data_IF_159734898960
#
_entry.id   IF_159734898960
#
_cell.length_a   1.000
_cell.length_b   1.000
_cell.length_c   1.000
_cell.angle_alpha   90.00
_cell.angle_beta   90.00
_cell.angle_gamma   90.00
#
_symmetry.space_group_name_H-M   'P 1'
#
loop_
_entity.id
_entity.type
_entity.pdbx_description
1 polymer ?
#
# COMPACT_ATOMS: atom_id res chain seq x y z
N UNK A 1 -2.11 -11.71 -8.16
CA UNK A 1 -2.60 -12.70 -9.09
C UNK A 1 -2.13 -14.24 -8.74
N UNK A 2 -1.27 -14.57 -8.06
CA UNK A 2 -0.23 -15.88 -7.76
C UNK A 2 -0.59 -15.82 -6.82
N UNK A 3 -0.42 -15.12 -5.71
CA UNK A 3 -1.03 -15.38 -4.05
C UNK A 3 -2.55 -16.00 -3.83
N UNK A 4 -3.07 -15.25 -4.81
CA UNK A 4 -4.92 -15.34 -4.43
C UNK A 4 -4.66 -17.33 -5.02
N UNK A 5 -3.82 -17.50 -6.07
CA UNK A 5 -4.02 -18.70 -6.64
C UNK A 5 -3.32 -19.43 -5.86
N UNK A 6 -2.34 -19.35 -5.31
CA UNK A 6 -1.87 -20.02 -4.45
C UNK A 6 -2.52 -20.42 -2.33
N UNK A 7 -3.14 -19.35 -2.99
CA UNK A 7 -4.21 -19.28 -1.43
C UNK A 7 -5.64 -19.77 -1.45
N UNK A 8 -6.05 -19.95 -2.69
CA UNK A 8 -7.40 -20.92 -3.05
C UNK A 8 -6.43 -22.60 -2.83
N UNK A 9 -5.38 -22.93 -3.17
CA UNK A 9 -4.93 -24.12 -3.46
C UNK A 9 -4.60 -24.65 -1.97
N UNK A 10 -3.50 -24.19 -1.13
CA UNK A 10 -3.07 -24.27 -0.26
C UNK A 10 -3.50 -23.51 1.36
N UNK A 11 -4.62 -22.49 0.63
CA UNK A 11 -5.34 -22.45 1.91
C UNK A 11 -4.62 -20.93 2.22
N UNK A 12 -5.06 -19.87 3.60
CA UNK A 12 -5.09 -18.82 3.48
C UNK A 12 -3.38 -18.91 4.68
N UNK A 13 -3.28 -19.60 5.51
CA UNK A 13 -2.62 -19.77 6.26
C UNK A 13 -1.19 -20.13 5.65
N UNK A 14 -1.13 -21.48 5.26
CA UNK A 14 0.18 -21.98 4.32
C UNK A 14 0.71 -21.01 3.42
N UNK A 15 -0.69 -20.19 2.71
CA UNK A 15 0.44 -18.84 1.88
C UNK A 15 0.59 -18.23 2.33
N UNK A 16 0.20 -17.34 3.82
CA UNK A 16 0.55 -16.17 4.58
C UNK A 16 2.09 -16.89 5.30
N UNK A 17 1.96 -17.71 5.80
CA UNK A 17 3.26 -18.65 6.09
C UNK A 17 4.76 -18.76 5.13
N UNK A 18 4.01 -19.05 4.06
CA UNK A 18 5.16 -19.54 2.83
C UNK A 18 6.01 -17.73 2.20
N UNK A 19 4.56 -16.47 2.64
CA UNK A 19 4.96 -15.19 2.09
C UNK A 19 5.79 -14.73 3.06
N UNK A 20 5.57 -14.81 4.32
CA UNK A 20 6.75 -14.58 5.30
C UNK A 20 8.11 -15.54 5.44
N UNK A 21 8.21 -16.76 4.88
CA UNK A 21 9.41 -17.25 4.68
C UNK A 21 10.51 -17.25 3.46
N UNK A 22 9.72 -16.59 2.81
CA UNK A 22 10.11 -15.73 1.53
C UNK A 22 10.68 -14.73 1.73
N UNK A 23 10.24 -14.07 2.60
CA UNK A 23 10.47 -12.45 2.62
C UNK A 23 11.23 -12.33 3.48
N UNK A 24 11.96 -13.35 4.05
CA UNK A 24 13.20 -13.55 5.27
C UNK A 24 14.12 -13.52 4.72
N UNK A 25 13.72 -14.86 4.19
CA UNK A 25 15.29 -15.82 2.85
C UNK A 25 15.63 -14.25 2.14
N UNK A 26 14.22 -13.59 1.94
CA UNK A 26 15.04 -12.61 0.62
C UNK A 26 16.02 -11.69 1.39
N UNK A 27 15.49 -11.28 2.55
CA UNK A 27 16.05 -10.14 3.04
C UNK A 27 17.45 -11.00 3.75
N UNK A 28 17.77 -11.87 4.55
CA UNK A 28 19.26 -12.90 4.63
C UNK A 28 20.20 -12.88 3.56
N UNK A 29 19.14 -13.47 2.42
CA UNK A 29 20.18 -13.42 0.76
C UNK A 29 21.02 -11.96 0.33
N UNK A 30 20.18 -11.07 0.35
CA UNK A 30 20.35 -9.52 0.51
C UNK A 30 21.37 -9.01 1.46
N UNK A 31 21.33 -9.44 2.92
CA UNK A 31 21.86 -9.11 3.61
C UNK A 31 23.96 -9.72 3.41
N UNK A 32 23.77 -11.33 3.00
CA UNK A 32 24.71 -11.87 2.37
C UNK A 32 25.31 -11.12 1.17
N UNK A 33 24.62 -10.45 0.45
CA UNK A 33 25.67 -9.76 -0.77
C UNK A 33 26.88 -8.70 -0.41
N UNK A 34 27.79 -8.99 -1.37
CA UNK A 34 29.54 -8.48 -0.99
C UNK A 34 29.25 -7.41 -2.32
N UNK A 35 27.61 -6.33 -2.31
CA UNK A 35 28.17 -5.29 -3.45
C UNK A 35 28.49 -5.18 -4.59
N UNK A 36 29.12 -6.32 -5.37
CA UNK A 36 29.45 -6.43 -6.66
C UNK A 36 28.66 -6.97 -7.62
N UNK A 37 27.62 -7.65 -7.19
CA UNK A 37 26.32 -7.90 -8.10
C UNK A 37 24.99 -7.60 -7.99
N UNK A 38 24.71 -6.18 -8.71
CA UNK A 38 23.43 -6.02 -9.21
C UNK A 38 22.44 -7.33 -9.89
N UNK A 39 22.68 -7.63 -10.40
CA UNK A 39 21.59 -8.70 -11.01
C UNK A 39 21.46 -9.49 -9.51
N UNK A 40 22.22 -9.56 -8.80
CA UNK A 40 21.85 -10.88 -7.47
C UNK A 40 20.85 -10.12 -6.66
N UNK A 41 21.11 -8.48 -6.11
CA UNK A 41 20.45 -7.43 -5.38
C UNK A 41 18.85 -7.71 -6.10
N UNK A 42 18.60 -7.45 -7.05
CA UNK A 42 17.30 -7.76 -7.94
C UNK A 42 16.47 -8.89 -7.43
N UNK A 43 17.08 -9.78 -7.45
CA UNK A 43 17.01 -11.28 -7.72
C UNK A 43 16.48 -11.24 -6.10
N UNK A 44 17.09 -11.41 -5.07
CA UNK A 44 17.40 -11.47 -3.75
C UNK A 44 16.30 -10.67 -3.05
N UNK A 45 16.41 -9.05 -3.32
CA UNK A 45 15.39 -8.08 -2.44
C UNK A 45 14.16 -8.12 -3.56
N UNK A 46 14.49 -7.82 -4.95
CA UNK A 46 13.34 -7.50 -5.74
C UNK A 46 12.19 -8.50 -6.33
N UNK A 47 12.93 -9.36 -6.33
CA UNK A 47 12.09 -10.90 -6.49
C UNK A 47 11.43 -11.69 -5.31
N UNK A 48 12.44 -11.99 -4.98
CA UNK A 48 12.24 -13.18 -3.84
C UNK A 48 11.21 -12.34 -2.56
N UNK A 49 11.91 -11.53 -2.12
CA UNK A 49 10.96 -10.28 -0.87
C UNK A 49 9.89 -9.78 -1.03
N UNK A 50 9.98 -9.39 -2.23
CA UNK A 50 9.04 -9.00 -2.89
C UNK A 50 7.50 -9.94 -3.45
N UNK A 51 7.82 -10.88 -3.69
CA UNK A 51 7.18 -12.29 -4.02
C UNK A 51 6.36 -12.28 -2.56
N UNK A 52 7.35 -12.80 -1.75
CA UNK A 52 6.70 -13.04 -0.26
C UNK A 52 6.10 -12.14 0.59
N UNK A 53 6.34 -10.56 0.21
CA UNK A 53 5.13 -9.69 0.71
C UNK A 53 3.93 -9.78 -0.14
N UNK A 54 4.12 -9.89 -1.08
CA UNK A 54 2.90 -9.90 -1.81
C UNK A 54 2.03 -11.33 -1.63
N UNK A 55 2.37 -12.52 -1.30
CA UNK A 55 1.65 -13.14 -1.03
C UNK A 55 1.02 -12.75 0.31
N UNK A 56 1.90 -12.52 1.48
CA UNK A 56 1.32 -12.32 2.41
C UNK A 56 -0.05 -10.99 2.80
N UNK A 57 0.59 -10.02 2.15
CA UNK A 57 -0.28 -8.76 1.57
C UNK A 57 -1.50 -9.16 0.78
N UNK A 58 -1.99 -10.14 0.25
CA UNK A 58 -3.02 -10.36 -0.76
C UNK A 58 -3.99 -11.46 0.53
N UNK A 59 -3.12 -12.48 1.21
CA UNK A 59 -3.98 -13.52 2.19
C UNK A 59 -4.53 -12.09 2.95
N UNK A 60 -4.04 -11.23 3.23
CA UNK A 60 -4.48 -10.52 4.92
C UNK A 60 -5.96 -9.92 4.34
N UNK A 61 -5.20 -9.15 3.02
CA UNK A 61 -6.28 -8.11 2.31
C UNK A 61 -8.04 -9.14 2.07
N UNK A 62 -7.64 -9.67 1.71
CA UNK A 62 -8.82 -11.14 1.15
C UNK A 62 -9.50 -11.45 2.91
N UNK A 63 -8.52 -11.92 3.22
CA UNK A 63 -9.47 -12.20 4.73
C UNK A 63 -10.10 -11.59 5.53
N UNK A 64 -9.31 -9.64 5.54
CA UNK A 64 -10.00 -8.87 6.08
C UNK A 64 -11.28 -8.80 5.47
N UNK A 65 -11.23 -9.00 4.03
CA UNK A 65 -12.47 -8.18 3.31
C UNK A 65 -13.39 -9.48 3.57
N UNK A 66 -13.30 -10.51 3.41
CA UNK A 66 -13.68 -11.48 4.00
C UNK A 66 -14.69 -11.58 5.38
N UNK A 67 -13.97 -11.08 6.44
CA UNK A 67 -14.72 -10.75 7.86
C UNK A 67 -15.55 -9.28 8.20
N UNK A 68 -15.90 -8.51 6.96
CA UNK A 68 -15.92 -6.76 7.15
C UNK A 68 -16.53 -6.89 5.58
N UNK A 69 -17.81 -7.82 5.03
CA UNK A 69 -18.22 -7.37 3.75
C UNK A 69 -18.91 -5.99 3.98
N UNK A 70 -19.30 -5.48 4.66
CA UNK A 70 -20.12 -4.26 4.79
C UNK A 70 -19.24 -2.82 4.28
N UNK A 71 -17.75 -3.11 5.19
CA UNK A 71 -16.86 -2.18 4.95
C UNK A 71 -15.57 -2.08 4.35
N UNK A 72 -15.70 -3.01 3.15
CA UNK A 72 -14.67 -3.21 2.29
C UNK A 72 -13.73 -1.77 2.25
N UNK A 73 -14.28 -0.92 1.88
CA UNK A 73 -13.25 -0.05 1.21
C UNK A 73 -12.32 0.40 2.44
N UNK A 74 -12.88 0.61 3.63
CA UNK A 74 -12.99 1.22 5.42
C UNK A 74 -11.57 0.13 5.71
N UNK A 75 -11.83 -0.74 5.37
CA UNK A 75 -10.74 -1.72 6.01
C UNK A 75 -9.35 -1.81 5.01
N UNK A 76 -9.67 -2.15 3.87
CA UNK A 76 -8.41 -1.64 2.89
C UNK A 76 -7.84 -0.63 3.27
N UNK A 77 -8.42 0.69 3.35
CA UNK A 77 -7.75 1.72 3.38
C UNK A 77 -7.11 1.52 4.69
N UNK A 78 -7.44 1.17 6.03
CA UNK A 78 -6.75 1.04 7.21
C UNK A 78 -5.47 -0.10 7.04
N UNK A 79 -5.80 -0.97 6.00
CA UNK A 79 -4.33 -1.81 5.78
C UNK A 79 -3.76 -1.27 5.00
N UNK A 80 -3.44 0.04 4.56
CA UNK A 80 -3.25 0.33 3.78
C UNK A 80 -2.40 1.36 4.27
N UNK A 81 -3.10 1.80 5.09
CA UNK A 81 -2.26 2.66 6.29
C UNK A 81 -1.30 2.60 6.59
N UNK A 82 -1.51 0.94 7.13
CA UNK A 82 -0.17 0.19 7.63
C UNK A 82 0.91 0.52 6.80
N UNK A 83 1.07 0.86 5.84
CA UNK A 83 2.05 0.79 5.26
C UNK A 83 2.98 2.32 5.16
N UNK A 84 1.96 3.56 5.39
CA UNK A 84 2.16 4.61 5.62
C UNK A 84 2.88 4.46 7.20
N UNK A 85 2.59 4.12 7.86
CA UNK A 85 2.97 3.86 9.31
C UNK A 85 4.32 3.08 9.76
N UNK A 86 4.42 1.83 8.51
CA UNK A 86 5.36 1.19 8.91
C UNK A 86 7.19 1.96 8.37
N UNK A 87 6.70 2.98 7.23
CA UNK A 87 7.68 3.66 7.19
C UNK A 87 8.39 4.46 7.88
N UNK A 88 7.33 4.83 8.98
CA UNK A 88 8.14 5.89 10.21
C UNK A 88 8.87 5.04 11.06
N UNK A 89 8.23 4.02 11.15
CA UNK A 89 8.24 2.98 12.35
C UNK A 89 9.60 1.96 12.25
N UNK A 90 9.62 1.52 11.32
CA UNK A 90 11.03 0.57 10.44
C UNK A 90 11.65 1.29 9.81
N UNK A 91 11.18 2.05 9.09
CA UNK A 91 12.26 3.36 8.46
C UNK A 91 13.58 3.34 9.40
N UNK A 92 12.92 4.23 10.35
CA UNK A 92 13.66 4.93 11.57
C UNK A 92 14.02 3.88 12.43
N UNK A 93 14.13 2.70 12.00
CA UNK A 93 14.49 2.09 13.05
C UNK A 93 15.62 1.11 12.08
N UNK A 94 15.40 0.94 10.62
CA UNK A 94 16.17 0.67 9.93
C UNK A 94 17.46 1.05 9.90
N UNK A 95 17.23 3.14 9.30
CA UNK A 95 17.95 3.91 9.49
C UNK A 95 19.31 3.98 10.87
N UNK A 96 18.45 3.94 11.90
CA UNK A 96 19.16 3.74 13.15
C UNK A 96 20.15 3.10 13.30
N UNK A 97 19.73 1.70 12.80
CA UNK A 97 20.26 0.72 12.78
C UNK A 97 21.54 0.08 11.79
N UNK A 98 21.35 1.00 10.38
CA UNK A 98 22.43 1.14 9.13
C UNK A 98 23.56 2.32 9.65
N UNK A 99 23.28 3.37 10.04
CA UNK A 99 23.90 3.97 10.78
C UNK A 99 24.96 4.13 11.86
N UNK A 100 24.41 2.72 12.84
CA UNK A 100 25.11 2.61 13.88
C UNK A 100 26.63 1.83 13.47
N UNK A 101 27.92 2.08 13.79
CA UNK A 101 29.21 1.81 13.24
C UNK A 101 28.95 0.12 13.92
N UNK A 102 28.52 -0.36 15.13
CA UNK A 102 28.73 -1.72 15.43
C UNK A 102 27.87 -2.64 14.96
N UNK A 103 26.38 -2.28 14.09
CA UNK A 103 25.61 -2.77 13.10
C UNK A 103 25.82 -2.82 11.73
N UNK A 104 25.84 -1.87 11.18
CA UNK A 104 26.15 -2.07 9.83
C UNK A 104 24.76 -2.23 9.08
N UNK A 105 24.44 -1.94 7.89
CA UNK A 105 23.32 -2.29 6.80
C UNK A 105 23.39 -3.76 6.83
N UNK A 106 23.78 -4.93 7.04
CA UNK A 106 24.00 -6.44 6.73
C UNK A 106 23.53 -7.11 8.17
N UNK A 107 23.88 -6.31 9.03
CA UNK A 107 23.09 -7.08 10.26
C UNK A 107 22.19 -6.56 10.61
N UNK A 108 21.71 -5.11 10.01
CA UNK A 108 19.90 -4.29 9.73
C UNK A 108 19.23 -4.98 9.02
N UNK A 109 19.94 -5.21 7.77
CA UNK A 109 18.63 -6.67 6.85
C UNK A 109 18.36 -7.89 7.07
N UNK A 110 19.48 -8.36 8.53
CA UNK A 110 19.80 -9.70 8.68
C UNK A 110 18.36 -9.66 9.66
N UNK A 111 18.45 -8.82 10.95
CA UNK A 111 17.78 -8.33 11.77
C UNK A 111 15.84 -8.10 11.50
N UNK A 112 15.85 -7.00 10.71
CA UNK A 112 14.84 -6.71 10.27
C UNK A 112 13.91 -8.13 9.41
N UNK A 113 15.06 -8.87 8.04
CA UNK A 113 14.24 -9.66 7.84
C UNK A 113 13.86 -10.57 8.60
N UNK A 114 14.65 -11.52 9.65
CA UNK A 114 14.44 -12.07 10.37
C UNK A 114 12.48 -11.77 11.38
N UNK A 115 12.93 -10.83 12.07
CA UNK A 115 12.06 -9.83 12.80
C UNK A 115 10.21 -9.82 11.76
N UNK A 116 10.26 -9.49 10.69
CA UNK A 116 9.32 -9.54 9.25
C UNK A 116 8.87 -11.15 9.24
N UNK A 117 9.63 -11.79 9.37
CA UNK A 117 9.35 -13.32 8.85
C UNK A 117 8.51 -14.25 9.99
N UNK A 118 8.96 -13.92 11.65
CA UNK A 118 8.79 -14.54 12.55
C UNK A 118 7.04 -13.66 12.95
N UNK A 119 7.40 -12.60 12.72
CA UNK A 119 5.90 -11.71 12.57
C UNK A 119 4.89 -11.94 11.68
N UNK A 120 5.29 -12.23 10.81
CA UNK A 120 4.54 -13.11 9.37
C UNK A 120 4.15 -14.17 9.56
N UNK A 121 4.66 -14.85 10.00
CA UNK A 121 4.77 -16.50 10.55
C UNK A 121 3.51 -16.63 11.61
N UNK A 122 3.68 -15.94 12.55
CA UNK A 122 3.00 -16.13 13.64
C UNK A 122 1.78 -15.33 13.48
N UNK A 123 1.29 -14.20 12.58
CA UNK A 123 0.25 -13.70 12.05
C UNK A 123 -0.67 -15.20 11.44
N UNK A 124 0.59 -15.67 10.35
CA UNK A 124 -0.12 -16.92 9.67
C UNK A 124 -0.94 -17.93 10.59
N UNK A 125 -0.94 -18.09 12.15
CA UNK A 125 -1.12 -18.52 12.53
C UNK A 125 -2.62 -18.60 12.93
N UNK A 126 -2.38 -16.75 13.37
CA UNK A 126 -3.53 -16.41 13.88
C UNK A 126 -4.65 -15.86 12.72
N UNK A 127 -4.71 -16.20 11.51
CA UNK A 127 -5.59 -15.60 9.99
C UNK A 127 -6.39 -16.83 9.94
N UNK A 128 -7.68 -16.47 9.83
CA UNK A 128 -8.61 -17.92 9.96
C UNK A 128 -9.51 -16.81 9.02
N UNK A 129 -10.37 -17.54 8.48
CA UNK A 129 -11.31 -17.26 7.52
C UNK A 129 -12.82 -17.16 8.03
N UNK A 130 -14.21 -16.53 8.10
CA UNK A 130 -15.22 -17.12 8.93
C UNK A 130 -15.36 -17.67 8.18
N UNK A 131 -16.58 -19.00 9.12
CA UNK A 131 -16.59 -19.92 9.38
C UNK A 131 -17.84 -20.14 8.04
N UNK A 132 -17.94 -21.13 7.56
CA UNK A 132 -19.50 -21.31 6.54
C UNK A 132 -20.84 -20.99 7.37
N UNK A 133 -21.92 -20.48 7.13
CA UNK A 133 -22.55 -20.13 8.08
C UNK A 133 -22.21 -19.00 8.95
N UNK A 134 -21.35 -18.30 9.03
CA UNK A 134 -21.35 -17.63 9.88
C UNK A 134 -22.18 -16.07 9.25
N UNK A 135 -23.30 -15.55 10.08
CA UNK A 135 -23.85 -13.89 9.80
C UNK A 135 -22.88 -12.96 10.24
N UNK A 136 -22.40 -12.43 8.72
CA UNK A 136 -21.76 -11.56 8.44
C UNK A 136 -22.48 -9.90 8.81
N UNK A 137 -21.93 -8.88 8.77
CA UNK A 137 -23.01 -7.90 8.43
C UNK A 137 -23.40 -7.31 7.06
N UNK A 138 -24.23 -6.87 6.76
CA UNK A 138 -24.21 -6.98 5.13
C UNK A 138 -24.51 -5.04 4.61
N UNK A 139 -23.97 -5.24 3.95
CA UNK A 139 -23.81 -3.60 3.36
C UNK A 139 -24.77 -2.77 3.32
N UNK A 140 -25.09 -1.83 3.91
CA UNK A 140 -26.29 -0.54 4.06
C UNK A 140 -26.89 -0.39 2.84
N UNK A 141 -25.67 -0.06 2.00
CA UNK A 141 -26.31 0.42 0.59
C UNK A 141 -26.50 -0.84 -0.31
N UNK A 142 -26.55 -2.06 -0.21
CA UNK A 142 -27.59 -3.00 -1.03
C UNK A 142 -29.08 -2.69 -0.82
N UNK A 143 -29.42 -2.21 0.17
CA UNK A 143 -31.06 -2.13 0.81
C UNK A 143 -31.41 -1.09 0.16
N UNK A 144 -31.04 -0.56 -0.38
CA UNK A 144 -31.81 1.00 -1.49
C UNK A 144 -31.30 1.18 -2.62
N UNK A 145 -30.39 0.19 -3.24
CA UNK A 145 -29.93 0.20 -4.92
C UNK A 145 -30.82 -1.13 -5.58
N UNK A 146 -31.86 -0.69 -6.44
CA UNK A 146 -32.27 -1.49 -7.21
C UNK A 146 -31.10 -2.00 -7.85
N UNK A 147 -31.14 -3.68 -7.75
CA UNK A 147 -30.32 -4.42 -8.18
C UNK A 147 -29.94 -4.24 -9.26
N UNK A 148 -29.17 -3.15 -9.89
CA UNK A 148 -28.78 -3.57 -11.61
C UNK A 148 -28.28 -4.88 -11.13
N UNK A 149 -28.79 -6.49 -11.92
CA UNK A 149 -28.37 -7.28 -11.70
C UNK A 149 -27.04 -7.62 -12.74
N UNK A 150 -26.05 -6.82 -12.44
CA UNK A 150 -24.53 -6.98 -12.65
C UNK A 150 -24.43 -8.59 -11.66
N UNK A 151 -25.06 -9.36 -12.29
CA UNK A 151 -24.20 -10.71 -11.85
C UNK A 151 -23.07 -10.81 -12.00
N UNK A 152 -22.68 -11.13 -10.69
CA UNK A 152 -21.30 -10.98 -10.34
C UNK A 152 -20.40 -12.28 -10.90
N UNK A 153 -20.28 -12.36 -12.39
CA UNK A 153 -19.90 -13.30 -12.82
C UNK A 153 -18.06 -13.06 -12.81
N UNK A 154 -18.09 -14.25 -12.03
CA UNK A 154 -16.61 -14.86 -11.45
C UNK A 154 -16.31 -15.39 -12.86
N UNK A 155 -15.05 -13.97 -12.89
CA UNK A 155 -14.01 -14.09 -14.35
C UNK A 155 -12.95 -14.87 -14.13
N UNK A 156 -12.56 -15.79 -14.91
CA UNK A 156 -11.16 -15.94 -14.65
C UNK A 156 -9.87 -14.99 -15.03
N UNK A 157 -8.78 -15.07 -14.60
CA UNK A 157 -7.55 -14.27 -15.22
C UNK A 157 -7.46 -14.01 -16.13
N UNK A 158 -7.89 -14.94 -16.92
CA UNK A 158 -7.76 -14.96 -19.12
C UNK A 158 -8.67 -14.25 -19.15
N UNK A 159 -9.98 -14.39 -18.80
CA UNK A 159 -11.09 -13.68 -19.23
C UNK A 159 -11.15 -12.22 -18.96
N UNK A 160 -10.96 -11.80 -17.42
CA UNK A 160 -10.47 -10.42 -17.38
C UNK A 160 -9.53 -9.52 -17.99
N UNK A 161 -8.30 -10.30 -18.46
CA UNK A 161 -6.92 -9.88 -19.06
C UNK A 161 -7.66 -9.02 -20.72
N UNK A 162 -8.77 -10.26 -21.09
CA UNK A 162 -9.49 -9.76 -22.71
C UNK A 162 -10.24 -8.78 -22.21
N UNK A 163 -10.83 -8.30 -21.63
CA UNK A 163 -11.73 -7.20 -21.14
C UNK A 163 -11.17 -5.83 -21.38
N UNK A 164 -11.64 -4.80 -22.34
CA UNK A 164 -11.25 -3.74 -22.12
C UNK A 164 -11.33 -2.71 -21.02
N UNK A 165 -12.39 -3.01 -19.81
CA UNK A 165 -12.76 -2.22 -19.13
C UNK A 165 -11.62 -2.37 -17.91
N UNK A 166 -11.01 -3.67 -18.26
CA UNK A 166 -10.13 -3.94 -17.39
C UNK A 166 -9.03 -2.71 -17.30
N UNK A 167 -8.21 -2.98 -18.72
CA UNK A 167 -7.05 -1.69 -19.14
C UNK A 167 -7.58 -0.63 -18.61
N UNK A 168 -8.59 0.19 -18.78
CA UNK A 168 -9.54 1.11 -18.69
C UNK A 168 -8.90 1.82 -16.96
N UNK A 169 -9.50 0.66 -16.22
CA UNK A 169 -9.51 1.20 -14.88
C UNK A 169 -7.70 0.74 -14.54
N UNK A 170 -7.22 -0.16 -15.09
CA UNK A 170 -5.95 -0.52 -14.92
C UNK A 170 -4.82 0.83 -15.01
N UNK A 171 -4.99 1.18 -16.38
CA UNK A 171 -4.20 2.72 -16.62
C UNK A 171 -4.49 3.74 -15.93
N UNK A 172 -5.91 3.94 -15.58
CA UNK A 172 -6.37 4.69 -14.41
C UNK A 172 -5.31 5.01 -13.01
N UNK A 173 -5.41 3.93 -12.50
CA UNK A 173 -4.89 3.44 -11.46
C UNK A 173 -3.29 3.71 -11.17
N UNK A 174 -2.50 2.98 -12.62
CA UNK A 174 -1.19 3.63 -12.93
C UNK A 174 -1.28 4.84 -12.59
N UNK A 175 -2.00 5.86 -13.59
CA UNK A 175 -1.17 7.03 -13.61
C UNK A 175 -1.91 7.87 -12.45
N UNK A 176 -2.92 7.34 -11.26
CA UNK A 176 -3.06 7.88 -10.06
C UNK A 176 -1.73 7.47 -9.30
N UNK A 177 -1.43 6.20 -8.97
CA UNK A 177 -0.68 6.17 -8.18
C UNK A 177 0.75 6.47 -9.10
N UNK A 178 1.02 6.28 -10.35
CA UNK A 178 2.79 7.24 -10.38
C UNK A 178 2.33 8.76 -9.77
N UNK A 179 1.34 9.35 -10.18
CA UNK A 179 0.87 11.02 -9.80
C UNK A 179 1.53 10.98 -7.88
N UNK A 180 0.38 10.19 -7.05
CA UNK A 180 0.68 9.78 -5.73
C UNK A 180 2.29 9.88 -5.26
N UNK A 181 2.90 8.59 -5.83
CA UNK A 181 4.33 8.29 -5.63
C UNK A 181 5.42 9.26 -5.84
N UNK A 182 5.07 10.05 -6.75
CA UNK A 182 6.02 11.37 -7.09
C UNK A 182 6.04 12.30 -6.38
N UNK A 183 4.71 12.72 -5.85
CA UNK A 183 4.70 13.86 -5.05
C UNK A 183 5.10 13.01 -3.46
N UNK A 184 5.15 12.09 -3.35
CA UNK A 184 5.91 11.45 -1.82
C UNK A 184 7.42 11.40 -2.36
N UNK A 185 7.89 10.67 -3.43
CA UNK A 185 9.22 11.06 -3.44
C UNK A 185 9.93 12.02 -3.68
N UNK A 186 9.51 13.49 -3.98
CA UNK A 186 9.94 14.42 -4.71
C UNK A 186 9.52 15.73 -3.62
N UNK A 187 8.77 15.46 -2.26
CA UNK A 187 8.16 16.40 -1.41
C UNK A 187 9.19 17.17 -0.64
N UNK A 188 10.27 16.71 -0.39
CA UNK A 188 11.35 17.23 0.05
C UNK A 188 11.77 18.28 -0.74
N UNK A 189 12.73 17.80 -2.18
CA UNK A 189 12.81 18.76 -2.96
C UNK A 189 11.95 19.35 -3.25
N UNK A 190 10.70 19.50 -3.36
CA UNK A 190 9.97 20.44 -4.24
C UNK A 190 9.73 21.47 -2.94
N UNK A 191 9.65 21.33 -1.82
CA UNK A 191 9.32 22.13 -0.66
C UNK A 191 11.16 23.21 -0.49
N UNK A 192 11.94 22.45 -0.15
CA UNK A 192 13.25 22.94 -0.84
C UNK A 192 13.66 24.38 -2.02
N UNK A 193 13.01 23.93 -3.18
CA UNK A 193 12.50 24.17 -4.39
C UNK A 193 12.24 26.10 -4.03
N UNK A 194 11.04 25.47 -3.76
CA UNK A 194 10.27 26.67 -3.11
C UNK A 194 10.45 27.89 -1.95
N UNK A 195 11.48 27.50 -1.60
CA UNK A 195 12.50 27.92 -0.41
C UNK A 195 11.89 28.02 1.06
N UNK A 196 11.57 26.72 1.12
CA UNK A 196 10.97 26.28 2.70
C UNK A 196 12.67 25.60 3.41
N UNK A 197 12.79 25.86 5.12
CA UNK A 197 14.32 26.03 5.31
C UNK A 197 14.14 23.96 5.92
N UNK A 198 15.24 23.30 5.76
CA UNK A 198 15.28 21.97 5.79
C UNK A 198 14.74 21.32 6.34
N UNK A 199 14.66 21.57 8.16
CA UNK A 199 13.83 21.43 9.24
C UNK A 199 12.18 21.49 8.59
N UNK A 200 11.50 22.77 8.12
CA UNK A 200 10.44 22.43 7.91
C UNK A 200 9.96 21.44 6.55
N UNK A 201 11.07 21.25 5.70
CA UNK A 201 11.10 20.21 4.97
C UNK A 201 10.76 19.03 4.90
N UNK A 202 11.84 18.62 6.08
CA UNK A 202 11.80 17.32 6.98
C UNK A 202 10.59 17.14 7.44
N UNK A 203 9.81 18.07 7.90
CA UNK A 203 8.38 18.04 8.83
C UNK A 203 7.67 17.97 7.88
N UNK A 204 7.63 18.81 6.90
CA UNK A 204 6.46 18.26 5.97
C UNK A 204 6.00 16.97 5.22
N UNK A 205 7.13 16.39 4.69
CA UNK A 205 7.39 14.60 4.77
C UNK A 205 6.91 14.05 5.85
N UNK A 206 7.16 14.03 6.81
CA UNK A 206 6.42 13.32 7.96
C UNK A 206 5.57 13.40 8.07
N UNK A 207 4.10 14.70 8.19
CA UNK A 207 2.95 15.01 8.18
C UNK A 207 1.96 14.45 6.97
N UNK A 208 2.85 14.39 5.75
CA UNK A 208 2.28 14.16 4.21
C UNK A 208 2.23 12.18 4.85
N UNK A 209 2.73 12.20 5.03
CA UNK A 209 2.98 10.36 5.18
C UNK A 209 1.98 10.24 6.35
N UNK A 210 1.62 10.71 7.14
CA UNK A 210 0.47 10.46 8.30
C UNK A 210 -0.87 10.90 7.52
N UNK A 211 -0.71 12.18 6.66
CA UNK A 211 -1.87 12.39 5.70
C UNK A 211 -2.58 11.51 4.72
N UNK A 212 -1.26 10.93 3.85
CA UNK A 212 -1.36 9.50 3.29
C UNK A 212 -2.22 8.47 3.93
N UNK A 213 -1.49 8.03 5.21
CA UNK A 213 -2.51 7.07 5.54
C UNK A 213 -3.73 7.45 6.51
N UNK A 214 -4.02 8.63 6.44
CA UNK A 214 -5.17 8.67 7.09
C UNK A 214 -6.15 9.29 5.78
N UNK A 215 -5.77 9.46 4.70
CA UNK A 215 -6.48 9.86 3.26
C UNK A 215 -7.10 8.46 2.84
N UNK A 216 -6.18 7.47 3.13
CA UNK A 216 -6.50 5.82 2.96
C UNK A 216 -7.52 5.85 3.42
N UNK A 217 -7.86 5.98 4.45
CA UNK A 217 -9.10 5.23 5.63
C UNK A 217 -10.10 6.40 4.85
N UNK A 218 -10.22 7.45 4.51
CA UNK A 218 -11.37 8.18 4.56
C UNK A 218 -11.68 7.24 3.30
N UNK A 219 -10.74 7.74 2.21
CA UNK A 219 -11.19 7.51 0.75
C UNK A 219 -11.99 5.76 0.92
N UNK A 220 -11.45 5.10 1.76
CA UNK A 220 -12.09 3.93 1.97
C UNK A 220 -13.64 3.60 2.38
N UNK A 221 -13.86 4.56 3.67
CA UNK A 221 -15.04 4.96 4.16
C UNK A 221 -16.20 5.71 3.21
N UNK A 222 -15.57 6.70 2.37
CA UNK A 222 -16.32 7.32 1.17
C UNK A 222 -16.69 6.35 0.20
N UNK A 223 -15.62 5.53 -0.18
CA UNK A 223 -16.20 4.34 -0.75
C UNK A 223 -17.39 3.43 -0.39
N UNK A 224 -17.42 3.21 0.62
CA UNK A 224 -18.28 2.06 1.50
C UNK A 224 -19.71 3.15 1.63
N UNK A 225 -19.48 4.56 1.68
CA UNK A 225 -20.81 5.39 1.85
C UNK A 225 -21.27 5.96 0.55
N UNK A 226 -20.28 6.67 -0.16
CA UNK A 226 -20.75 7.23 -1.30
C UNK A 226 -20.95 6.03 -2.46
N UNK A 227 -20.28 5.06 -2.49
CA UNK A 227 -20.54 4.04 -3.65
C UNK A 227 -19.01 4.40 -4.64
N UNK A 228 -18.68 3.64 -5.57
CA UNK A 228 -18.01 3.06 -6.21
C UNK A 228 -17.46 4.89 -7.25
N UNK A 229 -18.49 4.96 -7.84
CA UNK A 229 -19.06 6.19 -8.53
C UNK A 229 -18.66 7.36 -8.68
N UNK A 230 -19.06 8.18 -7.15
CA UNK A 230 -18.84 9.00 -6.92
C UNK A 230 -17.45 9.08 -5.86
N UNK A 231 -17.20 8.52 -5.71
CA UNK A 231 -15.58 7.99 -4.67
C UNK A 231 -14.39 8.20 -5.54
N UNK A 232 -14.53 7.79 -7.05
CA UNK A 232 -13.34 7.80 -8.18
C UNK A 232 -13.52 9.25 -8.50
N UNK A 233 -14.82 9.62 -8.67
CA UNK A 233 -14.67 11.18 -9.06
C UNK A 233 -14.28 12.19 -8.16
N UNK A 234 -14.62 12.08 -6.94
CA UNK A 234 -14.00 12.82 -5.84
C UNK A 234 -12.45 12.65 -6.03
N UNK A 235 -12.16 11.56 -6.14
CA UNK A 235 -10.41 11.23 -5.89
C UNK A 235 -9.92 11.85 -7.34
N UNK A 236 -10.19 11.45 -8.34
CA UNK A 236 -9.48 12.40 -9.58
C UNK A 236 -9.77 13.42 -9.21
N UNK A 237 -11.08 14.67 -8.92
CA UNK A 237 -11.20 15.48 -8.83
C UNK A 237 -10.19 16.39 -8.10
N UNK A 238 -9.66 15.66 -7.20
CA UNK A 238 -9.03 16.16 -6.09
C UNK A 238 -7.48 15.82 -6.28
N UNK A 239 -7.23 14.58 -7.09
CA UNK A 239 -5.67 14.78 -7.65
C UNK A 239 -5.49 15.74 -9.20
N UNK A 240 -6.55 16.21 -9.53
CA UNK A 240 -6.49 17.02 -10.34
C UNK A 240 -6.60 18.67 -9.84
N UNK A 241 -6.75 18.89 -8.93
CA UNK A 241 -7.01 20.17 -8.36
C UNK A 241 -5.44 20.19 -7.18
N UNK A 242 -5.62 19.34 -6.99
CA UNK A 242 -4.18 19.09 -6.02
C UNK A 242 -2.55 19.17 -6.99
N UNK A 243 -2.99 18.99 -8.54
CA UNK A 243 -1.66 19.31 -9.44
C UNK A 243 -1.84 20.49 -9.97
N UNK A 244 -2.84 21.01 -9.93
CA UNK A 244 -3.11 22.54 -10.45
C UNK A 244 -2.42 23.29 -9.12
N UNK A 245 -2.88 23.36 -7.83
CA UNK A 245 -1.78 23.72 -6.84
C UNK A 245 -0.69 23.91 -6.91
N UNK A 246 0.31 22.02 -7.26
CA UNK A 246 1.27 22.64 -7.00
C UNK A 246 1.91 23.07 -8.43
N UNK A 247 1.65 23.55 -9.34
CA UNK A 247 1.89 23.77 -10.08
C UNK A 247 1.96 25.56 -10.18
N UNK A 248 0.91 25.64 -9.47
CA UNK A 248 0.94 27.51 -9.03
C UNK A 248 1.72 27.78 -7.91
N UNK A 249 2.13 26.81 -6.80
CA UNK A 249 2.69 26.91 -5.72
C UNK A 249 4.17 27.19 -5.90
N UNK A 250 4.21 26.40 -7.48
CA UNK A 250 5.91 26.63 -7.71
C UNK A 250 6.14 27.84 -8.46
N UNK A 251 5.51 28.57 -9.39
CA UNK A 251 5.39 29.32 -9.91
C UNK A 251 5.02 30.44 -9.53
N UNK A 252 4.19 30.89 -8.25
CA UNK A 252 4.37 31.43 -7.05
C UNK A 252 5.47 31.58 -6.25
N UNK A 253 6.22 30.61 -6.39
CA UNK A 253 7.80 30.67 -5.11
C UNK A 253 7.02 30.64 -3.28
N UNK A 254 5.63 30.15 -3.25
CA UNK A 254 4.78 30.50 -1.96
C UNK A 254 4.36 28.98 -1.31
N UNK A 255 5.45 29.00 -0.03
CA UNK A 255 5.91 27.65 0.91
C UNK A 255 4.38 27.74 1.42
N UNK A 256 3.43 28.85 1.81
CA UNK A 256 2.24 28.09 2.54
C UNK A 256 1.89 27.49 1.60
N UNK A 257 1.90 27.64 -0.36
CA UNK A 257 0.77 27.01 -1.08
C UNK A 257 1.37 25.77 -1.10
N UNK A 258 2.51 25.70 -1.32
CA UNK A 258 3.36 24.36 -1.06
C UNK A 258 3.30 22.99 0.15
N UNK A 259 3.05 23.53 1.35
CA UNK A 259 2.35 22.74 2.30
C UNK A 259 1.05 22.64 2.38
N UNK A 260 -0.01 23.33 1.84
CA UNK A 260 -1.14 23.21 1.61
C UNK A 260 -1.35 21.89 0.48
N UNK A 261 -0.61 21.91 -0.60
CA UNK A 261 -0.61 21.04 -1.44
C UNK A 261 -0.21 19.54 -1.18
N UNK A 262 1.38 19.68 -0.72
CA UNK A 262 1.35 18.38 0.02
C UNK A 262 0.57 17.78 1.11
N UNK A 263 -0.57 18.44 1.81
CA UNK A 263 -0.96 18.13 2.67
C UNK A 263 -2.68 17.53 2.34
N UNK A 264 -2.69 18.09 0.84
CA UNK A 264 -4.21 17.40 -0.03
C UNK A 264 -3.81 16.99 -1.22
N UNK A 265 -2.53 16.33 -1.27
CA UNK A 265 -2.22 15.65 -2.66
C UNK A 265 -2.06 14.08 -1.92
N UNK A 266 -2.64 14.05 -0.94
CA UNK A 266 -2.43 12.42 -0.57
C UNK A 266 -3.55 11.71 -0.08
N UNK A 267 -3.73 10.52 -1.38
CA UNK A 267 -4.97 10.41 -1.92
C UNK A 267 -5.06 8.72 -0.78
#
# INVERSE_FOLDING_TARGET
VGGGLLARRLGTRLTSALGGALACIGFVLTARLDGSSLPMLYLSYGVITATGIGFAYNVVLSTVQAWFPDKKGTCSGALLMGFGASSLVLGSLADALIQNPAVGWRAAFLCLGVAIGIVLVAAALLIRLPAPGTVLPQPKAAANRVQEDFEAADYTTGQMLRRFTFWRAFLCIIFLAAMGNTVISFAKDLSLSVGASAALSTTLVGVLAVCNGLGRILTGALFDTLGRRRTMLLANGTAILAALVTLLSVAVHSVPLCVACLLYTSP
#
